data_IF_440044192493
#
_entry.id   IF_440044192493
#
_cell.length_a   1.000
_cell.length_b   1.000
_cell.length_c   1.000
_cell.angle_alpha   90.00
_cell.angle_beta   90.00
_cell.angle_gamma   90.00
#
_symmetry.space_group_name_H-M   'P 1'
#
loop_
_entity.id
_entity.type
_entity.pdbx_description
1 polymer ?
#
# COMPACT_ATOMS: atom_id res chain seq x y z
N UNK A 1 -0.03 -11.02 -14.11
CA UNK A 1 -0.15 -10.62 -13.26
C UNK A 1 0.31 -9.16 -12.57
N UNK A 2 -0.35 -7.67 -12.91
CA UNK A 2 0.51 -6.66 -12.77
C UNK A 2 1.01 -6.86 -10.75
N UNK A 3 1.91 -6.66 -11.11
CA UNK A 3 2.70 -6.57 -9.86
C UNK A 3 3.25 -4.94 -9.28
N UNK A 4 2.44 -4.11 -10.25
CA UNK A 4 2.54 -2.13 -9.78
C UNK A 4 1.04 -2.27 -9.27
N UNK A 5 0.90 -1.63 -8.31
CA UNK A 5 -0.61 -0.63 -7.60
C UNK A 5 -0.14 0.49 -8.08
N UNK A 6 -1.05 1.24 -8.92
CA UNK A 6 -0.62 2.47 -9.14
C UNK A 6 -2.06 3.52 -8.63
N UNK A 7 -2.00 4.69 -8.36
CA UNK A 7 -3.32 5.09 -7.66
C UNK A 7 -3.15 6.77 -8.44
N UNK A 8 -3.94 7.53 -8.89
CA UNK A 8 -3.68 9.27 -9.10
C UNK A 8 -4.67 9.91 -7.63
N UNK A 9 -4.08 10.32 -6.98
CA UNK A 9 -4.96 11.48 -6.06
C UNK A 9 -4.99 12.39 -6.36
N UNK A 10 -5.69 13.53 -6.20
CA UNK A 10 -5.85 14.91 -6.09
C UNK A 10 -6.01 15.46 -4.84
N UNK A 11 -4.42 16.36 -4.40
CA UNK A 11 -4.92 16.89 -3.28
C UNK A 11 -4.30 18.18 -2.91
N UNK A 12 -5.14 19.03 -2.45
CA UNK A 12 -4.71 20.35 -2.86
C UNK A 12 -4.95 21.25 -3.75
N UNK A 13 -5.50 20.32 -5.25
CA UNK A 13 -5.97 20.68 -6.52
C UNK A 13 -4.40 20.20 -7.11
N UNK A 14 -3.47 19.32 -6.34
CA UNK A 14 -2.44 18.59 -7.43
C UNK A 14 -2.87 17.21 -7.32
N UNK A 15 -2.28 16.69 -9.05
CA UNK A 15 -2.62 15.70 -9.26
C UNK A 15 -1.22 15.13 -8.70
N UNK A 16 -1.75 14.58 -8.10
CA UNK A 16 -0.15 12.84 -7.39
C UNK A 16 -0.52 11.34 -7.72
N UNK A 17 0.37 10.74 -8.39
CA UNK A 17 0.77 9.49 -8.57
C UNK A 17 1.18 8.92 -7.59
N UNK A 18 0.74 7.64 -7.22
CA UNK A 18 1.09 6.92 -6.17
C UNK A 18 1.21 5.54 -6.91
N UNK A 19 2.59 5.03 -6.57
CA UNK A 19 3.12 3.96 -7.16
C UNK A 19 3.72 2.92 -6.66
N UNK A 20 3.13 1.96 -6.19
CA UNK A 20 3.50 0.86 -5.46
C UNK A 20 4.53 -0.59 -6.22
N UNK A 21 5.12 -0.98 -6.13
CA UNK A 21 5.93 -2.26 -6.72
C UNK A 21 5.84 -3.20 -5.29
N UNK A 22 4.95 -4.07 -5.63
CA UNK A 22 4.53 -5.38 -4.67
C UNK A 22 5.99 -6.05 -4.46
N UNK A 23 6.67 -6.23 -5.29
CA UNK A 23 7.80 -7.52 -5.87
C UNK A 23 8.93 -6.88 -4.98
N UNK A 24 9.23 -5.67 -5.63
CA UNK A 24 10.71 -4.84 -5.17
C UNK A 24 10.40 -4.12 -3.95
N UNK A 25 8.81 -3.91 -2.88
CA UNK A 25 8.48 -3.28 -2.27
C UNK A 25 8.16 -1.50 -2.48
N UNK A 26 8.87 -1.78 -3.55
CA UNK A 26 9.08 0.22 -4.37
C UNK A 26 7.99 0.90 -3.95
N UNK A 27 8.40 1.55 -3.24
CA UNK A 27 7.17 3.16 -3.42
C UNK A 27 7.64 4.18 -4.26
N UNK A 28 7.17 4.85 -5.32
CA UNK A 28 7.22 6.43 -5.87
C UNK A 28 6.11 6.91 -5.69
N UNK A 29 6.16 8.51 -5.81
CA UNK A 29 4.84 9.45 -5.54
C UNK A 29 6.12 10.43 -6.55
N UNK A 30 4.90 10.87 -7.44
CA UNK A 30 5.54 11.42 -8.81
C UNK A 30 4.38 12.45 -8.76
N UNK A 31 4.27 13.67 -9.52
CA UNK A 31 3.27 14.70 -9.41
C UNK A 31 3.53 15.50 -10.80
N UNK A 32 2.87 15.73 -11.87
CA UNK A 32 3.29 16.14 -13.52
C UNK A 32 3.88 15.37 -14.35
N UNK A 33 4.14 13.85 -13.78
CA UNK A 33 5.42 13.28 -14.57
C UNK A 33 6.55 13.37 -13.73
N UNK A 34 6.54 14.61 -12.51
CA UNK A 34 8.24 14.78 -11.93
C UNK A 34 8.14 13.54 -11.01
N UNK A 35 9.11 12.51 -10.13
CA UNK A 35 9.35 12.07 -9.28
C UNK A 35 9.87 12.84 -7.65
N UNK A 36 8.70 12.96 -6.94
CA UNK A 36 8.72 13.73 -5.91
C UNK A 36 9.36 12.79 -4.62
N UNK A 37 9.31 11.44 -4.71
CA UNK A 37 9.05 10.61 -3.78
C UNK A 37 9.55 9.64 -4.18
N UNK A 38 10.69 8.48 -3.35
CA UNK A 38 11.21 7.31 -4.15
C UNK A 38 11.95 6.47 -2.29
N UNK A 39 11.21 5.42 -1.99
CA UNK A 39 11.91 4.77 -1.50
C UNK A 39 11.55 3.31 -1.12
N UNK A 40 12.42 1.97 -0.88
CA UNK A 40 12.05 0.76 -0.87
C UNK A 40 11.36 0.72 0.70
N UNK A 41 10.29 -0.04 0.75
CA UNK A 41 9.59 -0.12 2.26
C UNK A 41 10.26 -1.70 2.37
N UNK A 42 11.66 -1.96 3.56
CA UNK A 42 11.84 -2.32 3.93
C UNK A 42 11.19 -3.11 5.55
N UNK A 43 10.72 -2.21 5.89
CA UNK A 43 9.82 -2.36 6.84
C UNK A 43 7.93 -2.85 6.51
N UNK A 44 7.70 -3.58 7.38
CA UNK A 44 5.99 -3.72 7.08
C UNK A 44 5.17 -2.48 7.90
N UNK A 45 5.82 -1.64 8.18
CA UNK A 45 5.63 -0.71 9.14
C UNK A 45 6.02 0.81 8.96
N UNK A 46 5.59 2.03 8.72
CA UNK A 46 6.92 3.55 8.16
C UNK A 46 5.72 4.67 8.45
N UNK A 47 6.57 5.25 8.63
CA UNK A 47 5.76 6.78 8.42
C UNK A 47 6.88 7.56 7.69
N UNK A 48 6.07 7.89 6.13
CA UNK A 48 7.76 7.90 5.48
C UNK A 48 7.25 10.13 5.20
N UNK A 49 7.84 10.79 5.33
CA UNK A 49 7.53 12.35 5.46
C UNK A 49 7.97 12.46 4.23
N UNK A 50 7.55 13.42 3.02
CA UNK A 50 7.57 14.13 2.01
C UNK A 50 7.21 15.51 2.00
N UNK A 51 7.57 16.31 1.01
CA UNK A 51 7.22 17.96 0.92
C UNK A 51 6.85 17.94 -0.90
N UNK A 52 5.27 18.64 -0.27
CA UNK A 52 4.70 18.77 -2.25
C UNK A 52 4.44 20.55 -2.04
N UNK A 53 4.92 21.24 -2.74
CA UNK A 53 4.08 22.28 -2.94
C UNK A 53 4.27 23.16 -1.69
N UNK A 54 5.07 23.35 -0.88
CA UNK A 54 6.20 23.87 0.32
C UNK A 54 4.94 23.33 1.53
N UNK A 55 4.08 21.93 1.59
CA UNK A 55 4.06 21.90 2.70
C UNK A 55 4.27 19.89 2.79
N UNK A 56 4.16 19.73 4.53
CA UNK A 56 4.77 18.55 4.77
C UNK A 56 3.58 17.74 4.65
N UNK A 57 3.58 16.48 4.11
CA UNK A 57 2.95 15.39 4.19
C UNK A 57 3.82 14.35 4.35
N UNK A 58 2.72 13.30 5.07
CA UNK A 58 2.85 12.14 5.77
C UNK A 58 2.23 10.81 5.42
N UNK A 59 3.02 9.79 4.48
CA UNK A 59 2.88 8.75 4.19
C UNK A 59 2.65 7.39 5.09
N UNK A 60 1.67 7.50 5.79
CA UNK A 60 1.69 6.02 7.03
C UNK A 60 1.42 4.62 5.94
N UNK A 61 2.60 3.90 5.97
CA UNK A 61 2.40 2.58 6.01
C UNK A 61 2.59 1.57 6.44
N UNK A 62 1.07 0.74 6.21
CA UNK A 62 0.73 -0.76 7.33
C UNK A 62 1.08 -2.00 6.23
N UNK A 63 1.69 -2.51 5.97
CA UNK A 63 1.99 -3.81 4.65
C UNK A 63 0.72 -5.05 6.00
N UNK A 64 1.42 -5.10 6.96
CA UNK A 64 0.49 -6.52 7.94
C UNK A 64 -0.67 -5.94 8.97
N UNK A 65 -1.54 -7.06 8.90
CA UNK A 65 -1.97 -7.79 8.33
C UNK A 65 -2.70 -7.51 7.00
N UNK A 66 -2.72 -5.75 7.03
CA UNK A 66 -3.72 -5.13 5.80
C UNK A 66 -3.16 -4.10 5.59
N UNK A 67 -2.27 -4.29 4.13
CA UNK A 67 -1.56 -3.69 2.88
C UNK A 67 -2.93 -2.17 3.38
N UNK A 68 -2.37 -1.46 4.01
CA UNK A 68 -2.95 0.14 4.42
C UNK A 68 -1.70 0.76 3.98
N UNK A 69 -1.96 2.27 3.23
CA UNK A 69 -1.57 2.97 2.37
C UNK A 69 -2.60 4.77 3.09
N UNK A 70 -1.87 4.93 3.58
CA UNK A 70 -2.66 6.10 4.57
C UNK A 70 -2.14 7.59 4.60
N UNK A 71 -2.63 8.70 3.46
CA UNK A 71 -1.63 10.31 3.47
C UNK A 71 -1.99 10.68 4.70
N UNK A 72 -1.56 11.54 5.33
CA UNK A 72 -1.68 13.01 5.89
C UNK A 72 -1.16 13.99 5.63
N UNK A 73 -1.56 14.78 5.35
CA UNK A 73 -1.39 16.13 4.89
C UNK A 73 -1.40 17.17 6.69
N UNK A 74 -0.97 18.59 6.46
CA UNK A 74 -0.89 19.28 7.57
C UNK A 74 -2.40 19.86 8.21
N UNK A 75 -3.40 19.78 7.85
CA UNK A 75 -5.10 19.83 8.02
C UNK A 75 -5.51 18.68 8.03
N UNK A 76 -4.60 17.52 8.37
CA UNK A 76 -5.71 16.13 8.44
C UNK A 76 -4.94 14.92 7.62
N UNK A 77 -5.99 13.93 7.25
CA UNK A 77 -6.55 12.74 6.63
C UNK A 77 -6.66 12.99 5.21
N UNK A 78 -5.70 13.38 4.00
CA UNK A 78 -5.96 13.49 2.73
C UNK A 78 -6.38 12.18 2.41
N UNK A 79 -6.01 10.85 2.52
CA UNK A 79 -6.60 9.77 1.84
C UNK A 79 -6.35 8.82 2.63
N UNK A 80 -7.31 8.26 3.39
CA UNK A 80 -7.16 7.04 4.61
C UNK A 80 -6.79 6.09 3.65
N UNK A 81 -6.62 5.63 2.09
CA UNK A 81 -6.36 4.50 1.47
C UNK A 81 -6.15 4.42 0.41
N UNK A 82 -4.97 4.92 0.23
CA UNK A 82 -4.40 5.34 -1.31
C UNK A 82 -4.55 3.42 -2.27
N UNK A 83 -4.26 2.37 -1.91
CA UNK A 83 -4.76 1.42 -2.58
C UNK A 83 -6.04 0.66 -2.07
N UNK A 84 -7.09 0.83 -2.44
CA UNK A 84 -7.64 -0.30 -1.07
C UNK A 84 -7.90 -1.70 -1.80
N UNK A 85 -7.36 -2.12 -3.57
CA UNK A 85 -7.32 -3.80 -3.62
C UNK A 85 -6.57 -3.89 -3.47
N UNK A 86 -5.34 -3.33 -2.33
CA UNK A 86 -4.29 -4.32 -2.26
C UNK A 86 -4.96 -4.65 -0.50
N UNK A 87 -5.92 -4.00 0.29
CA UNK A 87 -6.31 -4.45 1.08
C UNK A 87 -7.29 -6.08 1.07
N UNK A 88 -8.17 -5.91 0.45
CA UNK A 88 -8.75 -7.06 -0.05
C UNK A 88 -8.21 -8.15 -0.56
N UNK A 89 -7.10 -8.00 -1.37
CA UNK A 89 -6.37 -9.20 -1.18
C UNK A 89 -5.76 -9.91 -0.52
N UNK A 90 -4.96 -9.17 0.69
CA UNK A 90 -4.55 -9.37 1.67
C UNK A 90 -5.58 -10.09 2.43
N UNK A 91 -6.68 -9.61 2.70
CA UNK A 91 -7.79 -10.88 3.39
C UNK A 91 -8.18 -11.75 3.14
N UNK A 92 -8.27 -11.74 1.33
CA UNK A 92 -8.51 -13.34 1.02
C UNK A 92 -7.50 -14.26 0.99
N UNK A 93 -6.29 -13.74 0.90
CA UNK A 93 -5.24 -14.76 1.43
C UNK A 93 -4.97 -15.14 2.91
N UNK A 94 -5.23 -14.43 3.38
CA UNK A 94 -5.37 -14.65 5.61
C UNK A 94 -6.56 -15.82 5.32
N UNK A 95 -7.58 -15.22 4.73
CA UNK A 95 -8.66 -16.45 5.09
C UNK A 95 -8.51 -18.10 4.36
N UNK A 96 -7.66 -17.56 3.24
CA UNK A 96 -7.36 -19.11 2.44
C UNK A 96 -6.13 -20.19 3.09
N UNK A 97 -5.15 -19.21 4.14
CA UNK A 97 -4.44 -19.95 4.41
C UNK A 97 -4.65 -21.26 5.26
N UNK A 98 -6.00 -20.71 6.14
CA UNK A 98 -6.46 -21.92 7.33
C UNK A 98 -7.09 -23.20 6.23
N UNK A 99 -7.65 -22.54 5.28
CA UNK A 99 -8.29 -24.01 4.43
C UNK A 99 -7.63 -24.46 3.99
N UNK A 100 -6.38 -24.10 3.60
CA UNK A 100 -5.36 -24.81 2.87
C UNK A 100 -4.64 -26.14 3.41
N UNK A 101 -4.51 -25.61 4.99
CA UNK A 101 -3.74 -26.34 6.13
C UNK A 101 -5.43 -27.46 6.38
N UNK A 102 -6.21 -27.01 6.68
CA UNK A 102 -7.64 -27.82 7.39
C UNK A 102 -7.65 -28.94 6.01
N UNK A 103 -7.61 -28.75 4.51
CA UNK A 103 -7.61 -29.44 3.40
C UNK A 103 -6.79 -30.54 3.69
N UNK A 104 -5.39 -30.03 3.76
CA UNK A 104 -3.71 -30.92 3.77
C UNK A 104 -4.27 -31.87 4.76
N UNK A 105 -4.73 -31.39 5.94
CA UNK A 105 -4.62 -32.21 7.63
C UNK A 105 -5.99 -33.22 6.80
N UNK A 106 -6.94 -33.10 6.88
CA UNK A 106 -8.17 -34.09 6.00
C UNK A 106 -7.39 -35.11 5.15
N UNK A 107 -6.63 -34.43 4.23
CA UNK A 107 -5.94 -35.67 2.90
C UNK A 107 -4.90 -36.05 3.82
N UNK A 108 -4.46 -35.88 4.72
CA UNK A 108 -3.64 -36.50 5.17
C UNK A 108 -4.15 -37.91 6.26
N UNK A 109 -5.42 -37.28 6.66
CA UNK A 109 -5.49 -38.26 7.66
C UNK A 109 -6.88 -39.33 7.29
N UNK A 110 -7.02 -39.06 5.63
CA UNK A 110 -7.83 -39.67 5.02
C UNK A 110 -7.22 -40.83 4.52
N UNK A 111 -5.77 -40.53 4.06
CA UNK A 111 -4.61 -41.31 3.10
C UNK A 111 -3.87 -41.99 3.70
#
# INVERSE_FOLDING_TARGET
>A
MQAVSQRTLDVNGTAIEVSYNKLTSKLTISSGGIQIYRKYLWLPYGNYRFELANERYTLRVWMLPFCQFSLYGPDGVVCNNVFPKLKRYSLVMMAMSPVRHTLMLLAWAIS
#
